data_IF_122850167130
#
_entry.id   IF_122850167130
#
_cell.length_a   1.000
_cell.length_b   1.000
_cell.length_c   1.000
_cell.angle_alpha   90.00
_cell.angle_beta   90.00
_cell.angle_gamma   90.00
#
_symmetry.space_group_name_H-M   'P 1'
#
loop_
_entity.id
_entity.type
_entity.pdbx_description
1 polymer ?
#
# COMPACT_ATOMS: atom_id res chain seq x y z
N UNK A 1 7.89 -1.44 31.92
CA UNK A 1 8.44 -1.50 33.33
C UNK A 1 9.96 -1.00 33.32
N UNK A 2 10.86 0.05 33.99
CA UNK A 2 12.11 -0.32 33.60
C UNK A 2 12.73 -1.29 35.16
N UNK A 3 13.14 -2.01 34.33
CA UNK A 3 13.83 -3.30 35.08
C UNK A 3 14.77 -2.95 35.84
N UNK A 4 14.41 -3.64 36.83
CA UNK A 4 15.15 -2.57 38.52
C UNK A 4 16.31 -4.06 38.15
N UNK A 5 17.39 -3.93 37.24
CA UNK A 5 19.04 -5.38 37.41
C UNK A 5 19.23 -5.69 38.53
N UNK A 6 19.26 -4.47 39.83
CA UNK A 6 19.71 -4.16 40.90
C UNK A 6 18.76 -5.56 41.69
N UNK A 7 17.74 -6.61 41.15
CA UNK A 7 16.91 -7.27 42.09
C UNK A 7 16.71 -8.47 40.76
N UNK A 8 17.32 -9.34 41.47
CA UNK A 8 17.59 -10.35 40.44
C UNK A 8 15.96 -11.92 40.66
N UNK A 9 15.07 -10.91 41.44
CA UNK A 9 13.97 -11.80 41.50
C UNK A 9 12.53 -11.54 40.46
N UNK A 10 13.25 -10.30 40.27
CA UNK A 10 12.33 -9.21 38.87
C UNK A 10 12.93 -9.95 37.42
N UNK A 11 14.50 -10.17 37.70
CA UNK A 11 14.55 -10.71 35.87
C UNK A 11 13.56 -11.96 35.91
N UNK A 12 13.19 -12.26 34.12
CA UNK A 12 12.42 -13.19 33.87
C UNK A 12 13.56 -14.24 34.25
N UNK A 13 12.92 -15.67 33.03
CA UNK A 13 13.88 -16.66 32.67
C UNK A 13 14.12 -16.77 31.79
N UNK A 14 15.53 -17.16 31.24
CA UNK A 14 15.91 -18.40 29.79
C UNK A 14 15.42 -19.33 29.53
N UNK A 15 15.09 -20.12 28.15
CA UNK A 15 15.05 -21.86 27.77
C UNK A 15 16.21 -22.72 28.79
N UNK A 16 17.47 -22.09 29.69
CA UNK A 16 18.48 -22.67 30.26
C UNK A 16 17.93 -22.59 31.58
N UNK A 17 16.96 -21.96 32.39
CA UNK A 17 16.96 -21.61 33.44
C UNK A 17 17.22 -20.36 33.86
N UNK A 18 18.69 -19.76 33.66
CA UNK A 18 19.46 -18.62 33.12
C UNK A 18 18.52 -17.48 33.36
N UNK A 19 19.13 -16.15 34.37
CA UNK A 19 18.27 -15.25 34.52
C UNK A 19 18.37 -14.45 32.94
N UNK A 20 17.09 -13.82 32.76
CA UNK A 20 17.11 -12.72 31.73
C UNK A 20 17.95 -11.11 31.88
N UNK A 21 18.67 -10.88 31.08
CA UNK A 21 19.59 -9.57 31.25
C UNK A 21 18.33 -8.12 30.63
N UNK A 22 17.81 -8.86 29.69
CA UNK A 22 16.61 -8.41 29.10
C UNK A 22 14.94 -7.93 29.13
N UNK A 23 14.30 -8.95 29.80
CA UNK A 23 12.73 -8.85 30.11
C UNK A 23 12.91 -9.51 31.90
N UNK A 24 12.03 -8.99 32.54
CA UNK A 24 11.24 -9.15 33.62
C UNK A 24 10.76 -10.61 33.73
N UNK A 25 10.26 -10.97 34.82
CA UNK A 25 9.29 -12.05 35.04
C UNK A 25 8.12 -12.27 34.29
N UNK A 26 7.89 -10.67 34.26
CA UNK A 26 6.19 -10.89 34.15
C UNK A 26 6.01 -10.86 32.41
N UNK A 27 7.57 -10.66 31.63
CA UNK A 27 7.16 -10.59 30.16
C UNK A 27 8.02 -11.95 30.01
N UNK A 28 9.08 -12.17 30.62
CA UNK A 28 9.70 -13.61 30.16
C UNK A 28 9.47 -14.81 31.47
N UNK A 29 8.61 -15.79 31.02
CA UNK A 29 9.12 -17.23 32.00
C UNK A 29 9.33 -18.50 30.78
N UNK A 30 10.75 -19.24 31.36
CA UNK A 30 11.45 -20.55 30.58
C UNK A 30 11.66 -20.11 29.07
N UNK A 31 12.16 -18.75 28.66
CA UNK A 31 12.39 -18.37 27.08
C UNK A 31 11.24 -18.09 26.50
N UNK A 32 9.81 -18.07 27.27
CA UNK A 32 8.77 -17.87 26.85
C UNK A 32 8.04 -16.41 27.03
N UNK A 33 7.83 -15.47 26.30
CA UNK A 33 6.73 -14.64 26.79
C UNK A 33 5.74 -15.25 27.33
N UNK A 34 5.39 -14.73 28.34
CA UNK A 34 4.12 -14.82 29.73
C UNK A 34 3.06 -14.29 28.80
N UNK A 35 2.69 -13.85 28.21
CA UNK A 35 1.26 -13.00 27.34
C UNK A 35 1.92 -12.82 26.14
N UNK A 36 0.95 -12.88 25.18
CA UNK A 36 0.94 -12.98 23.68
C UNK A 36 0.48 -11.96 23.36
N UNK A 37 0.35 -10.44 23.40
CA UNK A 37 -0.27 -9.68 23.24
C UNK A 37 0.43 -8.70 22.31
N UNK A 38 -0.79 -7.62 21.65
CA UNK A 38 0.14 -6.61 20.59
C UNK A 38 0.58 -5.37 21.66
N UNK A 39 1.59 -4.17 20.93
CA UNK A 39 2.32 -3.31 22.12
C UNK A 39 0.95 -2.53 22.36
N UNK A 40 0.26 -2.39 21.20
CA UNK A 40 -0.99 -1.63 21.88
C UNK A 40 -2.21 -2.30 22.82
N UNK A 41 -1.88 -3.45 22.70
CA UNK A 41 -2.98 -3.55 24.07
C UNK A 41 -1.95 -3.72 25.33
N UNK A 42 -0.51 -3.68 25.18
CA UNK A 42 0.33 -3.39 26.22
C UNK A 42 -0.18 -2.16 26.86
N UNK A 43 0.20 -0.75 25.75
CA UNK A 43 0.16 0.61 26.21
C UNK A 43 -1.42 0.47 27.03
N UNK A 44 -2.24 0.52 26.55
CA UNK A 44 -3.81 0.06 26.79
C UNK A 44 -3.80 -0.15 28.14
N UNK A 45 -3.28 -1.46 28.65
CA UNK A 45 -2.84 -1.86 29.74
C UNK A 45 -2.09 -1.43 30.81
N UNK A 46 -1.15 -0.76 30.71
CA UNK A 46 -0.38 0.38 31.30
C UNK A 46 -0.62 1.78 31.54
N UNK A 47 -1.55 2.33 30.61
CA UNK A 47 -2.62 3.63 30.67
C UNK A 47 -4.02 3.10 31.64
N UNK A 48 -4.38 2.20 31.63
CA UNK A 48 -5.34 1.48 33.03
C UNK A 48 -4.95 1.60 34.19
N UNK A 49 -2.97 1.37 34.41
CA UNK A 49 -2.68 1.43 35.39
C UNK A 49 -1.84 2.07 35.87
N UNK A 50 -2.20 3.55 35.31
CA UNK A 50 -1.13 4.56 35.39
C UNK A 50 -0.21 4.86 36.51
N UNK A 51 -1.15 4.26 38.02
CA UNK A 51 -0.72 4.81 39.50
C UNK A 51 0.32 3.49 39.58
N UNK A 52 0.28 2.30 39.38
CA UNK A 52 0.80 1.19 39.78
C UNK A 52 2.17 1.71 38.78
N UNK A 53 2.32 2.35 37.69
CA UNK A 53 3.64 2.29 36.21
C UNK A 53 4.16 3.53 37.23
N UNK A 54 3.44 4.50 38.07
CA UNK A 54 4.09 5.61 38.13
C UNK A 54 5.09 5.15 39.65
N UNK A 55 3.87 4.24 40.18
CA UNK A 55 4.83 3.77 41.68
C UNK A 55 5.89 2.98 41.50
N UNK A 56 5.99 2.22 40.11
CA UNK A 56 7.42 1.17 40.24
C UNK A 56 8.38 2.41 39.42
N UNK A 57 7.87 3.20 38.55
CA UNK A 57 8.73 4.34 37.80
C UNK A 57 9.31 5.57 38.95
N UNK A 58 8.79 5.84 40.27
CA UNK A 58 8.85 6.72 40.56
C UNK A 58 8.56 7.79 40.09
N UNK A 59 7.89 7.90 39.33
CA UNK A 59 7.27 9.00 38.51
C UNK A 59 5.59 9.87 38.67
N UNK A 60 5.74 10.67 37.96
CA UNK A 60 4.18 11.03 38.00
C UNK A 60 3.22 11.81 36.71
N UNK A 61 3.76 10.38 36.06
CA UNK A 61 2.60 11.19 34.30
C UNK A 61 1.33 10.76 34.66
N UNK A 62 0.61 11.85 33.47
CA UNK A 62 -0.66 11.83 33.42
C UNK A 62 -1.09 10.24 32.17
N UNK A 63 -2.12 9.72 32.32
CA UNK A 63 -2.33 9.02 31.27
C UNK A 63 -2.04 9.20 29.96
N UNK A 64 -2.21 10.39 29.47
CA UNK A 64 -1.73 10.87 27.99
C UNK A 64 -0.11 10.86 28.23
N UNK A 65 0.45 11.64 28.85
CA UNK A 65 2.07 11.47 28.95
C UNK A 65 2.79 10.26 28.95
N UNK A 66 1.93 9.31 29.73
CA UNK A 66 2.46 7.98 29.69
C UNK A 66 2.36 7.56 28.45
N UNK A 67 0.86 7.35 27.86
CA UNK A 67 1.04 7.10 26.51
C UNK A 67 2.00 7.31 25.44
N UNK A 68 2.36 8.75 25.21
CA UNK A 68 3.32 9.26 24.24
C UNK A 68 5.07 8.59 24.80
N UNK A 69 5.04 8.46 25.93
CA UNK A 69 6.20 7.79 26.30
C UNK A 69 6.42 6.29 26.10
N UNK A 70 5.32 5.51 26.80
CA UNK A 70 5.24 4.16 26.56
C UNK A 70 5.19 4.02 24.46
N UNK A 71 4.65 4.76 23.59
CA UNK A 71 4.50 4.86 22.08
C UNK A 71 6.14 5.32 21.59
N UNK A 72 7.10 6.15 22.24
CA UNK A 72 8.35 6.45 22.00
C UNK A 72 9.48 5.40 22.20
N UNK A 73 9.42 4.40 23.81
CA UNK A 73 10.25 3.74 24.54
C UNK A 73 9.82 2.10 23.72
N UNK A 74 8.73 1.58 23.87
CA UNK A 74 8.21 0.04 23.56
C UNK A 74 8.75 -0.41 21.81
N UNK A 75 8.83 0.36 21.52
CA UNK A 75 9.37 -0.21 19.79
C UNK A 75 10.91 -0.18 19.57
N UNK A 76 11.41 0.55 20.75
CA UNK A 76 12.75 -0.04 20.79
C UNK A 76 13.61 -1.25 21.34
N UNK A 77 12.76 -2.16 22.18
CA UNK A 77 12.37 -3.06 23.23
C UNK A 77 12.53 -4.12 22.04
N UNK A 78 13.82 -4.91 22.80
CA UNK A 78 13.59 -5.95 21.95
C UNK A 78 12.38 -7.80 21.38
N UNK A 79 11.42 -7.16 22.68
CA UNK A 79 10.19 -7.79 22.21
C UNK A 79 9.70 -7.20 20.86
N UNK A 80 9.57 -6.05 20.84
CA UNK A 80 8.72 -5.42 19.63
C UNK A 80 9.91 -5.32 18.31
N UNK A 81 10.77 -4.92 18.76
CA UNK A 81 11.80 -4.69 17.75
C UNK A 81 11.68 -5.79 16.13
N UNK A 82 12.05 -7.15 17.22
CA UNK A 82 12.00 -8.41 16.31
C UNK A 82 10.78 -8.72 15.73
N UNK A 83 9.54 -8.15 16.58
CA UNK A 83 8.09 -8.97 16.15
C UNK A 83 7.91 -7.63 14.72
N UNK A 84 8.52 -6.03 15.15
CA UNK A 84 8.89 -5.39 13.75
C UNK A 84 9.46 -5.72 12.64
N UNK A 85 10.27 -6.10 12.89
CA UNK A 85 11.23 -6.81 12.22
C UNK A 85 10.29 -7.70 10.98
N UNK A 86 9.90 -8.99 11.78
CA UNK A 86 9.28 -10.17 11.02
C UNK A 86 8.32 -9.55 10.66
N UNK A 87 7.15 -8.68 11.06
CA UNK A 87 6.02 -8.13 10.19
C UNK A 87 6.43 -7.24 9.05
N UNK A 88 7.71 -6.39 8.98
CA UNK A 88 7.73 -5.69 7.90
C UNK A 88 8.42 -6.30 6.62
N UNK A 89 8.77 -7.34 7.19
CA UNK A 89 9.72 -8.70 6.01
C UNK A 89 8.50 -9.62 5.76
N UNK A 90 7.45 -9.83 6.56
CA UNK A 90 5.98 -10.20 5.91
C UNK A 90 5.32 -9.64 4.83
N UNK A 91 5.25 -8.23 5.36
CA UNK A 91 4.26 -7.32 4.75
C UNK A 91 5.38 -6.93 3.15
N UNK A 92 6.53 -6.62 3.50
CA UNK A 92 7.18 -6.94 1.99
C UNK A 92 7.19 -8.26 1.40
N UNK A 93 7.58 -9.26 1.46
CA UNK A 93 6.89 -10.56 0.61
C UNK A 93 5.57 -10.45 0.37
N UNK A 94 4.92 -10.11 1.05
CA UNK A 94 3.64 -10.39 0.57
C UNK A 94 3.10 -9.00 -0.64
N UNK A 95 3.77 -7.73 -0.23
CA UNK A 95 4.13 -6.90 -1.50
C UNK A 95 4.39 -7.29 -2.73
N UNK A 96 5.56 -8.08 -2.89
CA UNK A 96 6.17 -8.49 -4.15
C UNK A 96 4.45 -9.38 -4.59
N UNK A 97 4.22 -10.66 -3.80
CA UNK A 97 3.12 -11.23 -4.15
C UNK A 97 1.73 -10.51 -4.78
N UNK A 98 1.94 -9.32 -4.09
CA UNK A 98 0.82 -8.22 -4.76
C UNK A 98 0.85 -7.99 -6.20
N UNK A 99 2.19 -7.00 -6.26
CA UNK A 99 2.75 -6.92 -7.23
C UNK A 99 2.75 -7.80 -8.95
N UNK A 100 3.20 -8.95 -8.59
CA UNK A 100 2.81 -10.07 -9.60
C UNK A 100 1.25 -10.54 -9.62
N UNK A 101 0.47 -10.12 -8.60
CA UNK A 101 -0.69 -10.45 -8.96
C UNK A 101 -1.26 -9.53 -9.91
N UNK A 102 -0.94 -8.39 -9.51
CA UNK A 102 -1.16 -6.92 -10.32
C UNK A 102 -0.72 -7.33 -12.16
N UNK A 103 0.33 -7.63 -12.23
CA UNK A 103 0.69 -7.49 -13.35
C UNK A 103 0.17 -8.74 -13.82
N UNK A 104 0.08 -9.85 -13.68
CA UNK A 104 -0.49 -10.87 -14.06
C UNK A 104 -2.32 -11.36 -13.53
N UNK A 105 -3.15 -10.22 -13.42
CA UNK A 105 -4.08 -10.48 -13.06
C UNK A 105 -5.17 -11.33 -13.51
N UNK A 106 -5.16 -11.93 -15.05
CA UNK A 106 -5.64 -12.28 -15.77
C UNK A 106 -4.81 -13.75 -16.56
N UNK A 107 -3.95 -13.94 -16.13
CA UNK A 107 -3.21 -14.91 -16.12
C UNK A 107 -3.78 -16.17 -15.36
N UNK A 108 -3.66 -17.84 -15.29
CA UNK A 108 -3.64 -18.75 -14.90
C UNK A 108 -3.04 -18.58 -13.61
N UNK A 109 -3.27 -18.16 -12.63
CA UNK A 109 -1.97 -17.86 -11.01
C UNK A 109 -3.02 -19.27 -10.50
N UNK A 110 -1.43 -20.03 -9.66
CA UNK A 110 -2.05 -21.28 -9.05
C UNK A 110 -0.90 -20.70 -7.50
N UNK A 111 -1.08 -21.59 -6.36
CA UNK A 111 -0.74 -21.36 -5.38
C UNK A 111 0.78 -21.43 -5.17
N UNK A 112 0.77 -22.20 -5.87
CA UNK A 112 2.56 -22.87 -6.03
C UNK A 112 3.18 -21.94 -6.58
N UNK A 113 3.23 -20.96 -7.57
CA UNK A 113 3.41 -19.97 -7.82
C UNK A 113 3.78 -18.49 -6.98
N UNK A 114 2.98 -18.65 -6.17
CA UNK A 114 2.96 -17.64 -5.03
C UNK A 114 3.79 -17.68 -3.90
N UNK A 115 3.63 -18.98 -3.45
CA UNK A 115 4.00 -19.80 -2.50
C UNK A 115 5.70 -19.59 -3.10
N UNK A 116 6.41 -20.24 -3.91
CA UNK A 116 7.64 -19.79 -4.29
C UNK A 116 8.17 -18.32 -4.62
N UNK A 117 7.05 -16.88 -5.25
CA UNK A 117 7.48 -15.47 -5.11
C UNK A 117 7.58 -15.17 -3.44
N UNK A 118 6.47 -15.75 -2.79
CA UNK A 118 7.00 -15.53 -1.14
C UNK A 118 7.92 -16.48 -0.68
N UNK A 119 8.27 -17.28 -0.93
CA UNK A 119 9.54 -18.05 -0.50
C UNK A 119 9.04 -18.65 1.05
N UNK A 120 7.18 -19.06 1.09
CA UNK A 120 6.79 -19.45 2.30
C UNK A 120 6.01 -20.84 1.87
N UNK A 121 5.87 -21.66 2.85
CA UNK A 121 4.97 -22.99 2.90
C UNK A 121 3.67 -22.14 2.48
N UNK A 122 2.95 -23.05 2.12
CA UNK A 122 1.26 -22.93 1.38
C UNK A 122 0.62 -22.63 2.78
N UNK A 123 0.95 -23.25 3.92
CA UNK A 123 0.08 -22.98 5.16
C UNK A 123 0.50 -21.25 6.17
N UNK A 124 1.74 -21.41 6.07
CA UNK A 124 1.64 -19.96 6.38
C UNK A 124 2.18 -18.85 5.25
N UNK A 125 2.11 -19.36 4.35
CA UNK A 125 1.55 -18.19 2.80
C UNK A 125 0.03 -17.67 3.31
N UNK A 126 -0.65 -18.52 3.43
CA UNK A 126 -2.21 -18.30 3.63
C UNK A 126 -2.32 -17.50 4.36
N UNK A 127 -1.98 -18.11 5.53
CA UNK A 127 -1.79 -17.24 7.58
C UNK A 127 -1.64 -15.36 7.12
N UNK A 128 -0.09 -15.64 6.97
CA UNK A 128 0.47 -14.17 6.42
C UNK A 128 -0.07 -13.44 5.69
N UNK A 129 -0.75 -13.85 4.26
CA UNK A 129 -0.93 -13.16 3.36
C UNK A 129 -2.79 -12.05 3.66
N UNK A 130 -3.45 -13.45 4.18
CA UNK A 130 -4.73 -13.05 5.30
C UNK A 130 -4.40 -11.78 6.61
N UNK A 131 -3.36 -11.86 6.86
CA UNK A 131 -3.08 -10.96 8.36
C UNK A 131 -2.76 -9.64 7.97
N UNK A 132 -1.81 -9.93 6.15
CA UNK A 132 -1.46 -8.18 5.65
C UNK A 132 -2.41 -7.84 5.20
N UNK A 133 -3.25 -8.44 4.44
CA UNK A 133 -4.49 -7.81 3.45
C UNK A 133 -5.85 -7.50 3.71
N UNK A 134 -6.20 -8.83 5.02
CA UNK A 134 -7.27 -8.93 5.78
C UNK A 134 -8.45 -9.56 4.92
N UNK A 135 -7.74 -10.42 3.96
CA UNK A 135 -8.76 -11.24 2.85
C UNK A 135 -7.89 -12.40 2.50
N UNK A 136 -8.44 -13.60 2.16
CA UNK A 136 -8.04 -15.30 1.78
C UNK A 136 -7.57 -14.83 -0.27
N UNK A 137 -6.53 -15.13 0.04
CA UNK A 137 -5.78 -15.07 -1.86
C UNK A 137 -6.89 -15.11 -2.67
N UNK A 138 -7.71 -16.36 -2.41
CA UNK A 138 -8.63 -16.19 -3.68
C UNK A 138 -10.20 -15.40 -3.62
N UNK A 139 -10.20 -14.64 -2.68
CA UNK A 139 -11.35 -13.69 -2.53
C UNK A 139 -10.78 -12.18 -3.38
N UNK A 140 -9.55 -11.92 -2.80
CA UNK A 140 -8.58 -11.21 -2.79
C UNK A 140 -8.38 -10.97 -4.84
N UNK A 141 -7.40 -11.96 -5.25
CA UNK A 141 -8.02 -12.14 -6.93
C UNK A 141 -9.39 -11.91 -7.17
N UNK A 142 -10.28 -12.51 -6.98
CA UNK A 142 -11.32 -12.51 -7.50
C UNK A 142 -12.27 -11.03 -7.26
N UNK A 143 -11.54 -10.32 -6.42
CA UNK A 143 -12.33 -8.68 -5.96
C UNK A 143 -11.57 -7.82 -7.36
N UNK A 144 -10.19 -8.35 -7.53
CA UNK A 144 -9.46 -7.44 -8.25
C UNK A 144 -9.93 -7.89 -9.66
N UNK A 145 -10.22 -8.88 -10.42
CA UNK A 145 -11.11 -9.21 -11.12
C UNK A 145 -12.17 -8.75 -11.52
N UNK A 146 -13.05 -8.10 -10.60
CA UNK A 146 -14.56 -8.12 -10.74
C UNK A 146 -14.39 -6.02 -10.77
N UNK A 147 -13.58 -6.01 -9.72
CA UNK A 147 -13.03 -4.49 -10.08
C UNK A 147 -12.76 -4.20 -11.32
N UNK A 148 -11.41 -4.55 -12.01
CA UNK A 148 -11.23 -4.46 -13.24
C UNK A 148 -12.45 -4.37 -14.17
N UNK A 149 -12.92 -5.37 -14.06
CA UNK A 149 -14.24 -5.62 -15.07
C UNK A 149 -15.37 -4.14 -14.77
N UNK A 150 -15.54 -3.92 -13.21
CA UNK A 150 -15.83 -2.37 -13.56
C UNK A 150 -15.64 -1.42 -13.78
N UNK A 151 -14.25 -0.97 -14.01
CA UNK A 151 -13.47 -0.14 -15.10
C UNK A 151 -13.29 -0.34 -16.30
N UNK A 152 -13.70 -1.35 -16.86
CA UNK A 152 -13.76 -1.52 -18.51
C UNK A 152 -15.06 -0.97 -18.67
N UNK A 153 -16.09 -1.77 -17.67
CA UNK A 153 -17.46 -1.62 -17.81
C UNK A 153 -17.86 0.20 -17.90
N UNK A 154 -17.06 1.22 -17.29
CA UNK A 154 -17.71 2.58 -17.15
C UNK A 154 -16.32 3.72 -17.69
N UNK A 155 -14.97 2.88 -18.46
CA UNK A 155 -13.82 3.92 -19.57
C UNK A 155 -14.02 3.24 -20.58
N UNK A 156 -14.78 2.22 -21.24
CA UNK A 156 -15.22 1.84 -22.45
C UNK A 156 -16.28 1.41 -22.82
N UNK A 157 -16.63 0.87 -24.59
CA UNK A 157 -17.52 0.86 -25.04
C UNK A 157 -17.65 -1.10 -24.98
N UNK A 158 -16.52 -1.72 -24.33
CA UNK A 158 -16.88 -2.92 -24.68
C UNK A 158 -17.90 -3.84 -24.30
N UNK A 159 -18.59 -4.12 -25.32
CA UNK A 159 -19.85 -5.38 -24.92
C UNK A 159 -19.20 -6.30 -23.52
N UNK A 160 -20.27 -7.29 -22.68
CA UNK A 160 -19.55 -7.70 -22.03
C UNK A 160 -18.52 -9.21 -22.96
N UNK A 161 -18.90 -9.59 -24.03
CA UNK A 161 -18.25 -10.56 -25.29
C UNK A 161 -16.47 -9.91 -25.15
N UNK A 162 -16.62 -9.06 -25.47
CA UNK A 162 -15.26 -7.97 -25.91
C UNK A 162 -14.12 -8.16 -24.30
N UNK A 163 -15.45 -8.17 -23.39
CA UNK A 163 -14.41 -7.99 -21.79
C UNK A 163 -13.92 -9.29 -21.41
N UNK A 164 -14.84 -10.06 -21.93
CA UNK A 164 -14.94 -11.42 -21.72
C UNK A 164 -13.63 -11.72 -22.51
N UNK A 165 -12.87 -11.59 -23.45
CA UNK A 165 -11.83 -12.10 -24.03
C UNK A 165 -10.98 -11.71 -23.33
N UNK A 166 -10.91 -10.73 -22.36
CA UNK A 166 -9.59 -9.54 -22.01
C UNK A 166 -9.80 -10.36 -20.14
N UNK A 167 -10.27 -11.66 -20.42
CA UNK A 167 -10.54 -11.67 -18.76
C UNK A 167 -10.37 -13.35 -18.82
N UNK A 168 -9.67 -14.13 -17.53
CA UNK A 168 -10.09 -15.27 -17.29
C UNK A 168 -11.35 -16.14 -16.85
N UNK A 169 -12.33 -15.34 -17.18
CA UNK A 169 -13.80 -15.87 -17.20
C UNK A 169 -14.32 -16.92 -18.66
N UNK A 170 -14.72 -18.07 -18.19
CA UNK A 170 -14.70 -19.11 -19.31
C UNK A 170 -16.41 -18.34 -20.29
N UNK A 171 -16.95 -17.84 -19.50
CA UNK A 171 -18.85 -17.71 -20.16
C UNK A 171 -18.79 -16.44 -19.18
N UNK A 172 -20.25 -15.81 -20.11
CA UNK A 172 -20.94 -14.20 -19.69
C UNK A 172 -21.51 -14.22 -18.34
N UNK A 173 -21.70 -15.90 -18.22
CA UNK A 173 -22.80 -15.83 -17.57
C UNK A 173 -22.18 -16.27 -15.62
N UNK A 174 -20.52 -17.18 -15.81
CA UNK A 174 -19.49 -16.79 -14.91
C UNK A 174 -19.14 -15.37 -14.29
N UNK A 175 -19.12 -14.53 -15.32
CA UNK A 175 -18.55 -12.90 -14.89
C UNK A 175 -20.16 -12.48 -14.68
N UNK A 176 -21.44 -12.31 -14.92
CA UNK A 176 -22.71 -11.90 -14.63
C UNK A 176 -22.67 -12.29 -13.32
N UNK A 177 -22.83 -13.33 -12.15
CA UNK A 177 -23.30 -14.22 -11.36
C UNK A 177 -21.76 -13.21 -10.35
N UNK A 178 -20.76 -13.49 -10.99
CA UNK A 178 -19.42 -12.62 -10.24
C UNK A 178 -19.82 -11.43 -9.53
N UNK A 179 -20.10 -10.34 -11.23
CA UNK A 179 -20.28 -9.14 -10.84
C UNK A 179 -21.65 -9.20 -9.99
N UNK A 180 -22.89 -9.08 -9.99
CA UNK A 180 -23.89 -9.19 -8.74
C UNK A 180 -23.35 -9.42 -7.84
N UNK A 181 -23.16 -10.66 -7.46
CA UNK A 181 -22.57 -11.18 -6.14
C UNK A 181 -21.43 -10.07 -5.45
N UNK A 182 -20.67 -9.14 -6.44
CA UNK A 182 -20.21 -8.11 -5.73
C UNK A 182 -20.35 -6.55 -5.82
N UNK A 183 -20.78 -6.52 -6.63
CA UNK A 183 -21.81 -5.36 -6.53
C UNK A 183 -23.56 -5.00 -6.53
N UNK A 184 -24.07 -6.08 -6.22
CA UNK A 184 -25.30 -6.41 -5.89
C UNK A 184 -26.19 -6.03 -7.53
N UNK A 185 -25.40 -5.37 -8.31
CA UNK A 185 -26.49 -4.91 -9.39
C UNK A 185 -25.51 -5.41 -10.30
N UNK A 186 -26.82 -5.69 -11.92
CA UNK A 186 -25.70 -6.23 -12.75
C UNK A 186 -24.94 -5.85 -13.82
N UNK A 187 -23.93 -6.27 -14.43
CA UNK A 187 -23.25 -5.25 -15.02
C UNK A 187 -23.91 -3.78 -16.07
N UNK A 188 -24.66 -4.31 -16.84
CA UNK A 188 -25.58 -3.80 -17.69
C UNK A 188 -26.05 -2.31 -16.80
N UNK A 189 -26.65 -2.75 -15.67
CA UNK A 189 -27.01 -1.83 -15.37
C UNK A 189 -26.24 -1.06 -14.25
N UNK A 190 -24.80 -1.65 -14.10
CA UNK A 190 -23.85 -0.87 -13.69
C UNK A 190 -23.33 0.28 -14.36
N UNK A 191 -22.99 0.02 -15.45
CA UNK A 191 -23.00 0.36 -17.40
C UNK A 191 -23.55 1.51 -17.13
N UNK A 192 -24.96 1.23 -17.04
CA UNK A 192 -26.27 2.51 -16.94
C UNK A 192 -25.84 3.68 -16.18
N UNK A 193 -25.34 3.22 -14.68
CA UNK A 193 -25.45 4.02 -13.22
C UNK A 193 -24.47 4.80 -13.28
N UNK A 194 -23.14 4.30 -14.10
CA UNK A 194 -21.62 5.18 -13.68
C UNK A 194 -21.04 5.42 -14.65
N UNK A 195 -20.98 4.66 -15.96
CA UNK A 195 -20.36 5.64 -16.93
C UNK A 195 -20.84 7.15 -17.38
N UNK A 196 -20.13 7.54 -17.83
CA UNK A 196 -20.70 8.91 -17.58
C UNK A 196 -21.60 9.46 -19.20
N UNK A 197 -22.22 10.11 -18.76
CA UNK A 197 -23.42 10.72 -20.18
C UNK A 197 -21.59 11.30 -20.99
N UNK A 198 -21.62 11.20 -22.15
CA UNK A 198 -21.49 11.99 -22.76
C UNK A 198 -21.22 13.35 -22.67
N UNK A 199 -19.87 13.87 -22.30
CA UNK A 199 -19.59 15.40 -22.25
C UNK A 199 -19.42 15.91 -23.42
N UNK A 200 -19.69 17.03 -23.25
CA UNK A 200 -18.75 18.18 -24.47
C UNK A 200 -17.95 18.24 -24.26
N UNK A 201 -16.86 17.84 -25.60
CA UNK A 201 -15.51 17.86 -25.75
C UNK A 201 -14.79 19.32 -25.58
N UNK A 202 -14.60 19.72 -24.44
CA UNK A 202 -14.01 21.35 -24.54
C UNK A 202 -12.55 21.27 -23.85
N UNK A 203 -11.84 19.57 -23.74
CA UNK A 203 -10.70 19.95 -23.01
C UNK A 203 -9.94 19.00 -24.07
N UNK A 204 -8.87 19.65 -25.15
CA UNK A 204 -7.59 18.98 -25.76
C UNK A 204 -7.20 18.65 -25.09
N UNK A 205 -6.50 17.27 -24.84
CA UNK A 205 -5.13 16.74 -23.85
C UNK A 205 -3.98 16.31 -24.51
N UNK A 206 -3.02 17.10 -24.92
CA UNK A 206 -1.67 16.28 -25.59
C UNK A 206 -0.81 16.09 -24.99
N UNK A 207 -1.01 14.65 -23.89
CA UNK A 207 0.20 14.13 -23.86
C UNK A 207 1.21 13.72 -24.43
N UNK A 208 2.55 13.65 -23.76
CA UNK A 208 3.82 12.87 -24.61
C UNK A 208 3.38 11.58 -24.36
N UNK A 209 3.74 10.75 -25.66
CA UNK A 209 3.83 9.72 -25.34
C UNK A 209 5.57 8.74 -25.49
N UNK A 210 5.48 7.96 -24.62
CA UNK A 210 7.42 7.64 -24.21
C UNK A 210 7.10 6.64 -23.90
N UNK A 211 8.54 5.44 -24.28
CA UNK A 211 8.51 4.55 -23.94
C UNK A 211 10.10 4.60 -22.74
N UNK A 212 8.94 3.55 -21.78
CA UNK A 212 9.96 4.12 -20.06
C UNK A 212 10.52 2.37 -19.72
N UNK A 213 12.03 3.07 -19.60
CA UNK A 213 12.79 1.80 -19.14
C UNK A 213 12.36 1.38 -17.69
N UNK A 214 12.43 0.22 -16.87
CA UNK A 214 11.54 0.20 -15.68
C UNK A 214 12.21 0.99 -14.41
N UNK A 215 11.66 1.36 -13.68
CA UNK A 215 12.13 2.37 -12.72
C UNK A 215 12.08 1.24 -11.40
N UNK A 216 12.99 1.27 -10.95
CA UNK A 216 12.58 1.17 -9.25
C UNK A 216 12.46 2.31 -8.54
N UNK A 217 11.81 2.47 -7.35
CA UNK A 217 11.47 3.15 -6.03
C UNK A 217 11.68 2.86 -4.83
N UNK A 218 11.69 3.25 -4.00
CA UNK A 218 11.50 3.05 -2.79
C UNK A 218 10.50 3.77 -1.98
N UNK A 219 9.61 3.08 -1.94
CA UNK A 219 8.03 3.08 -1.38
C UNK A 219 7.62 2.83 0.01
N UNK A 220 6.63 3.40 0.37
CA UNK A 220 6.22 2.99 1.66
C UNK A 220 4.70 3.44 1.77
N UNK A 221 3.31 2.26 1.82
CA UNK A 221 2.19 2.62 1.89
C UNK A 221 1.37 3.47 2.48
N UNK A 222 0.73 4.05 2.25
CA UNK A 222 -0.33 4.95 2.84
C UNK A 222 -1.43 4.21 3.42
N UNK A 223 -1.62 3.98 4.02
CA UNK A 223 -3.38 3.01 4.81
C UNK A 223 -4.17 4.08 4.91
N UNK A 224 -5.41 4.15 4.96
CA UNK A 224 -6.55 4.60 5.11
C UNK A 224 -6.31 6.07 3.99
N UNK A 225 -5.50 6.03 3.01
CA UNK A 225 -4.80 7.56 1.83
C UNK A 225 -6.15 8.20 2.19
N UNK A 226 -7.40 7.87 1.37
CA UNK A 226 -8.28 8.89 0.76
C UNK A 226 -9.06 9.30 2.37
N UNK A 227 -8.80 8.87 3.58
CA UNK A 227 -9.50 8.96 4.79
C UNK A 227 -8.67 10.58 5.48
N UNK A 228 -7.72 10.84 5.48
CA UNK A 228 -6.80 11.56 6.36
C UNK A 228 -5.54 12.25 5.36
N UNK A 229 -5.67 13.37 4.93
CA UNK A 229 -4.95 14.50 4.65
C UNK A 229 -3.79 14.56 5.26
N UNK A 230 -3.46 14.15 6.22
CA UNK A 230 -2.68 14.74 7.14
C UNK A 230 -1.93 13.52 7.41
N UNK A 231 -1.88 12.05 7.48
CA UNK A 231 -1.14 11.23 7.26
C UNK A 231 -0.37 10.90 6.11
N UNK A 232 -0.26 11.65 4.73
CA UNK A 232 0.79 11.97 3.38
C UNK A 232 1.67 12.54 4.02
N UNK A 233 1.53 13.83 5.00
CA UNK A 233 2.32 14.54 5.48
C UNK A 233 3.52 13.70 6.34
N UNK A 234 2.62 13.20 7.13
CA UNK A 234 3.55 11.93 8.08
C UNK A 234 4.88 10.63 7.17
N UNK A 235 3.73 10.12 6.03
CA UNK A 235 4.04 9.16 5.10
C UNK A 235 5.70 10.04 4.39
N UNK A 236 5.31 11.01 3.91
CA UNK A 236 6.49 11.56 3.22
C UNK A 236 7.21 12.43 4.53
N UNK A 237 7.39 12.64 5.45
CA UNK A 237 8.12 12.94 6.66
C UNK A 237 9.47 11.79 6.86
N UNK A 238 8.52 10.48 6.72
CA UNK A 238 9.38 9.00 7.22
C UNK A 238 9.59 8.88 5.78
N UNK A 239 9.26 8.80 4.71
CA UNK A 239 9.83 8.46 3.54
C UNK A 239 11.48 9.32 3.27
N UNK A 240 11.43 10.43 3.14
CA UNK A 240 12.25 11.53 3.57
C UNK A 240 13.26 11.21 4.38
N UNK A 241 13.33 10.82 5.62
CA UNK A 241 14.22 10.47 6.71
C UNK A 241 14.79 8.91 6.32
N UNK A 242 14.37 7.91 6.14
CA UNK A 242 14.37 6.78 5.76
C UNK A 242 15.60 6.81 4.60
N UNK A 243 14.92 7.45 3.17
CA UNK A 243 15.87 8.20 1.76
C UNK A 243 17.39 9.04 2.54
N UNK A 244 17.10 9.39 3.87
CA UNK A 244 18.33 10.10 3.81
C UNK A 244 19.21 9.30 4.46
N UNK A 245 18.48 8.48 5.76
CA UNK A 245 19.46 7.11 6.25
C UNK A 245 20.42 6.20 5.60
N UNK A 246 19.40 6.22 4.34
CA UNK A 246 20.06 5.12 3.30
C UNK A 246 20.84 5.67 2.06
N UNK A 247 21.09 6.94 2.19
CA UNK A 247 21.63 7.63 1.04
C UNK A 247 20.97 7.68 -0.14
N UNK A 248 19.54 7.72 -0.39
CA UNK A 248 18.67 7.74 -1.85
C UNK A 248 18.36 9.11 -2.48
N UNK A 249 18.72 10.06 -1.48
CA UNK A 249 18.30 11.42 -1.96
C UNK A 249 19.22 12.05 -2.87
N UNK A 250 19.22 12.12 -3.89
CA UNK A 250 20.42 13.25 -4.49
C UNK A 250 19.16 14.35 -5.20
N UNK A 251 20.00 15.00 -6.18
CA UNK A 251 18.89 16.06 -7.30
C UNK A 251 18.48 15.50 -8.03
N UNK A 252 18.65 14.42 -8.86
CA UNK A 252 18.14 13.98 -10.00
C UNK A 252 16.97 12.71 -9.51
N UNK A 253 16.42 12.67 -8.28
CA UNK A 253 15.54 11.87 -7.29
C UNK A 253 13.94 12.56 -8.03
N UNK A 254 13.27 11.46 -7.97
CA UNK A 254 11.85 11.76 -8.38
C UNK A 254 10.76 11.53 -7.07
N UNK A 255 9.92 12.35 -7.06
CA UNK A 255 9.07 12.13 -5.69
C UNK A 255 7.82 11.41 -6.65
N UNK A 256 7.28 9.64 -6.52
CA UNK A 256 6.37 9.69 -6.95
C UNK A 256 5.15 8.97 -5.73
N UNK A 257 3.84 8.55 -6.35
CA UNK A 257 2.72 8.21 -6.08
C UNK A 257 1.92 7.24 -6.95
N UNK A 258 1.81 6.36 -6.45
CA UNK A 258 1.13 5.10 -6.87
C UNK A 258 -0.08 4.41 -6.45
N UNK A 259 -1.27 4.75 -7.17
CA UNK A 259 -2.34 4.20 -6.98
C UNK A 259 -3.00 2.94 -7.27
N UNK A 260 -2.82 1.66 -6.86
CA UNK A 260 -2.99 0.59 -7.75
C UNK A 260 -4.63 0.08 -7.41
N UNK A 261 -5.78 0.61 -6.94
CA UNK A 261 -6.98 1.07 -6.88
C UNK A 261 -7.42 2.49 -6.78
N UNK A 262 -8.77 2.21 -7.73
CA UNK A 262 -9.52 3.08 -8.16
C UNK A 262 -10.89 3.69 -6.99
N UNK A 263 -10.62 4.35 -5.78
CA UNK A 263 -11.80 4.98 -4.95
C UNK A 263 -13.63 4.85 -5.52
N UNK A 264 -13.62 5.27 -6.49
CA UNK A 264 -14.81 4.86 -7.08
C UNK A 264 -15.56 3.79 -7.44
N UNK A 265 -14.47 2.74 -7.18
CA UNK A 265 -14.87 1.31 -7.87
C UNK A 265 -14.44 0.45 -6.27
N UNK A 266 -13.75 0.51 -6.14
CA UNK A 266 -12.78 0.02 -4.80
C UNK A 266 -12.97 0.68 -3.76
N UNK A 267 -13.70 0.06 -2.17
CA UNK A 267 -14.14 0.58 -1.11
C UNK A 267 -12.54 1.25 -0.61
N UNK A 268 -12.73 2.09 -0.25
CA UNK A 268 -11.74 3.45 0.51
C UNK A 268 -10.86 2.50 1.37
N UNK A 269 -11.27 1.62 2.03
CA UNK A 269 -10.42 0.96 3.41
C UNK A 269 -9.88 -0.29 2.67
N UNK A 270 -9.79 -0.36 1.58
CA UNK A 270 -9.16 -1.47 1.02
C UNK A 270 -8.10 -0.96 -0.73
N UNK A 271 -8.47 -0.05 -0.73
CA UNK A 271 -7.50 1.16 -1.80
C UNK A 271 -6.33 1.18 -1.24
N UNK A 272 -4.72 0.59 -2.41
CA UNK A 272 -3.66 0.84 -2.10
C UNK A 272 -3.37 1.55 -2.25
N UNK A 273 -2.79 2.70 -1.95
CA UNK A 273 -2.02 3.74 -2.03
C UNK A 273 -0.17 3.99 -1.46
N UNK A 274 0.52 4.25 -2.49
CA UNK A 274 2.30 4.00 -1.83
C UNK A 274 2.61 5.61 -2.64
N UNK A 275 3.59 6.16 -1.47
CA UNK A 275 4.25 7.09 -1.64
C UNK A 275 5.84 6.74 -2.05
N UNK A 276 6.32 7.59 -3.02
CA UNK A 276 7.69 6.45 -2.91
C UNK A 276 8.84 7.49 -3.34
N UNK A 277 9.98 7.22 -4.09
CA UNK A 277 11.54 8.33 -4.28
C UNK A 277 11.98 7.41 -5.74
N UNK A 278 12.06 7.45 -6.37
CA UNK A 278 13.01 6.53 -7.38
C UNK A 278 14.39 6.65 -6.94
N UNK A 279 15.04 5.33 -7.67
CA UNK A 279 16.48 4.42 -7.07
C UNK A 279 17.23 5.23 -8.56
N UNK A 280 18.43 4.66 -8.26
CA UNK A 280 19.35 5.15 -8.98
C UNK A 280 19.89 3.35 -9.71
N UNK A 281 20.20 3.56 -10.47
CA UNK A 281 20.75 1.71 -11.00
C UNK A 281 21.75 2.06 -10.69
N UNK A 282 22.81 2.56 -10.06
CA UNK A 282 24.32 2.60 -10.21
C UNK A 282 24.48 2.54 -8.40
N UNK A 283 23.84 2.25 -7.72
CA UNK A 283 24.13 1.69 -6.55
C UNK A 283 23.73 1.00 -5.81
N UNK A 284 24.05 0.00 -5.33
CA UNK A 284 23.61 -1.21 -4.59
C UNK A 284 23.16 -0.35 -2.80
N UNK A 285 22.12 -0.49 -2.87
CA UNK A 285 21.31 -0.12 -1.82
C UNK A 285 21.59 -0.99 -0.78
N UNK A 286 21.47 -0.85 0.46
CA UNK A 286 21.38 -1.78 1.52
C UNK A 286 20.05 -2.03 1.76
N UNK A 287 19.11 -1.59 0.62
CA UNK A 287 17.64 -1.91 1.09
C UNK A 287 16.44 -3.30 0.95
N UNK A 288 16.74 -4.07 1.93
CA UNK A 288 16.24 -5.19 2.08
C UNK A 288 14.71 -5.14 1.78
N UNK A 289 13.86 -3.93 2.21
CA UNK A 289 12.68 -3.61 1.74
C UNK A 289 11.97 -2.32 1.16
N UNK A 290 10.79 -2.43 0.76
CA UNK A 290 10.39 -1.20 0.68
C UNK A 290 10.52 -0.75 -0.97
N UNK A 291 11.12 -1.81 -1.80
CA UNK A 291 11.49 -1.74 -3.12
C UNK A 291 10.19 -2.08 -3.82
N UNK A 292 9.94 -1.33 -5.02
CA UNK A 292 8.93 -1.63 -5.85
C UNK A 292 9.27 -1.29 -7.54
N UNK A 293 9.10 -2.19 -8.19
CA UNK A 293 9.50 -2.22 -9.57
C UNK A 293 8.04 -1.73 -10.44
N UNK A 294 8.18 0.26 -11.11
CA UNK A 294 7.55 0.51 -11.65
C UNK A 294 7.70 -0.84 -13.32
N UNK A 295 6.89 -1.17 -14.04
CA UNK A 295 7.10 -1.53 -14.89
C UNK A 295 7.55 -0.59 -16.08
N UNK A 296 8.56 -1.38 -17.54
CA UNK A 296 8.95 -0.38 -18.16
C UNK A 296 7.55 -0.55 -19.26
N UNK A 297 7.57 0.03 -20.59
CA UNK A 297 6.74 0.06 -21.56
C UNK A 297 6.69 1.30 -21.89
N UNK A 298 5.44 1.22 -22.76
CA UNK A 298 5.03 2.77 -23.60
C UNK A 298 4.00 3.43 -22.79
N UNK A 299 4.24 4.73 -22.20
CA UNK A 299 2.89 5.70 -21.03
C UNK A 299 2.57 6.70 -22.18
N UNK A 300 1.47 7.43 -21.67
CA UNK A 300 0.95 8.71 -22.32
C UNK A 300 1.23 9.17 -20.72
N UNK A 301 1.65 10.61 -20.58
CA UNK A 301 2.21 11.48 -20.01
C UNK A 301 1.36 12.40 -19.69
N UNK A 302 0.83 12.90 -19.22
CA UNK A 302 -0.20 14.09 -18.92
C UNK A 302 0.08 14.74 -18.00
N UNK A 303 0.35 16.17 -18.11
CA UNK A 303 1.20 17.16 -17.20
C UNK A 303 0.02 17.98 -16.60
N UNK A 304 -0.73 18.04 -14.96
CA UNK A 304 -1.64 18.59 -14.96
C UNK A 304 -0.18 19.66 -13.93
N UNK A 305 -1.04 21.00 -14.26
CA UNK A 305 -1.02 22.29 -13.07
C UNK A 305 -2.21 22.80 -12.33
N UNK A 306 -1.57 22.91 -11.29
CA UNK A 306 -2.69 22.96 -10.04
C UNK A 306 -2.48 22.38 -8.90
N UNK A 307 -3.37 22.85 -7.77
CA UNK A 307 -3.63 21.98 -6.72
C UNK A 307 -3.96 20.71 -6.71
N UNK A 308 -3.69 19.69 -6.14
CA UNK A 308 -3.57 18.19 -5.99
C UNK A 308 -5.46 18.05 -5.99
N UNK A 309 -6.01 18.68 -5.36
CA UNK A 309 -7.85 18.35 -5.04
C UNK A 309 -8.17 18.28 -6.58
N UNK A 310 -8.11 19.24 -7.46
CA UNK A 310 -8.20 19.08 -9.05
C UNK A 310 -7.66 18.02 -9.79
N UNK A 311 -7.19 16.58 -8.89
CA UNK A 311 -6.23 15.55 -10.12
C UNK A 311 -7.45 14.99 -10.08
N UNK A 312 -8.23 14.59 -9.87
CA UNK A 312 -9.49 13.46 -9.58
C UNK A 312 -10.37 13.78 -10.24
N UNK A 313 -10.38 14.79 -10.64
CA UNK A 313 -11.38 15.76 -11.87
C UNK A 313 -10.38 15.68 -13.64
N UNK A 314 -9.54 15.80 -13.59
CA UNK A 314 -8.30 15.93 -14.46
C UNK A 314 -8.02 14.11 -14.74
N UNK A 315 -8.39 13.13 -14.11
CA UNK A 315 -8.06 12.14 -14.45
C UNK A 315 -9.40 11.37 -15.42
N UNK A 316 -10.51 12.19 -14.96
CA UNK A 316 -11.66 12.25 -14.95
C UNK A 316 -12.04 12.30 -16.84
N UNK A 317 -11.08 13.62 -17.08
CA UNK A 317 -10.92 14.36 -18.55
C UNK A 317 -10.29 12.94 -19.18
N UNK A 318 -8.62 12.39 -18.73
CA UNK A 318 -8.10 11.71 -19.11
C UNK A 318 -8.97 10.26 -19.41
N UNK A 319 -9.38 9.91 -19.11
CA UNK A 319 -10.04 8.60 -18.94
C UNK A 319 -11.61 8.46 -19.80
N UNK A 320 -12.60 9.91 -19.47
CA UNK A 320 -13.89 9.83 -20.53
C UNK A 320 -14.15 11.13 -21.58
N UNK A 321 -12.55 11.31 -22.03
CA UNK A 321 -12.67 12.23 -23.01
C UNK A 321 -11.33 11.87 -23.96
N UNK A 322 -10.35 11.90 -23.45
CA UNK A 322 -9.01 11.30 -24.11
C UNK A 322 -8.99 10.20 -24.35
N UNK A 323 -9.18 9.39 -24.18
CA UNK A 323 -9.39 8.29 -24.00
C UNK A 323 -10.07 7.19 -25.44
N UNK A 324 -11.13 7.69 -24.88
CA UNK A 324 -12.25 7.28 -26.30
C UNK A 324 -12.43 7.84 -27.62
N UNK A 325 -11.85 9.25 -27.31
CA UNK A 325 -10.92 9.98 -28.76
C UNK A 325 -9.83 9.72 -29.58
N UNK A 326 -9.12 9.15 -28.49
CA UNK A 326 -7.12 8.77 -28.89
C UNK A 326 -7.49 7.02 -29.41
N UNK A 327 -6.07 7.10 -30.16
CA UNK A 327 -5.81 5.75 -31.02
C UNK A 327 -5.46 4.37 -29.39
N UNK A 328 -5.36 4.96 -28.35
CA UNK A 328 -4.72 4.16 -27.50
C UNK A 328 -5.93 3.65 -26.15
N UNK A 329 -5.47 2.94 -25.70
CA UNK A 329 -6.07 1.95 -24.63
C UNK A 329 -5.47 2.00 -23.01
N UNK A 330 -6.04 2.28 -22.04
CA UNK A 330 -5.29 1.84 -20.88
C UNK A 330 -4.75 0.70 -20.72
N UNK A 331 -3.88 0.11 -20.53
CA UNK A 331 -3.13 -0.86 -19.99
C UNK A 331 -3.00 -1.22 -18.59
N UNK A 332 -3.56 -2.58 -18.01
CA UNK A 332 -3.76 -2.86 -16.64
C UNK A 332 -2.55 -3.50 -16.12
N UNK A 333 -1.79 -1.89 -16.07
CA UNK A 333 -0.21 -2.15 -15.26
C UNK A 333 -0.62 -0.97 -14.62
N UNK A 334 1.03 -0.54 -13.69
CA UNK A 334 0.66 0.50 -13.05
C UNK A 334 0.95 2.19 -13.52
N UNK A 335 -0.16 2.41 -12.91
CA UNK A 335 -0.07 4.11 -13.05
C UNK A 335 0.57 4.68 -12.20
N UNK A 336 1.10 6.22 -12.19
CA UNK A 336 2.09 6.66 -10.95
C UNK A 336 1.96 8.57 -11.65
N UNK A 337 2.57 8.63 -10.80
CA UNK A 337 2.55 10.35 -10.92
C UNK A 337 3.74 10.66 -10.43
N UNK A 338 4.47 11.17 -10.56
CA UNK A 338 5.68 12.56 -10.47
C UNK A 338 5.38 13.87 -10.05
N UNK A 339 5.84 13.70 -8.71
CA UNK A 339 5.33 15.74 -8.39
C UNK A 339 7.15 16.69 -9.20
N UNK A 340 6.41 17.00 -10.02
CA UNK A 340 7.80 17.94 -10.56
C UNK A 340 8.39 19.11 -9.28
N UNK A 341 7.34 19.63 -9.09
CA UNK A 341 7.66 20.78 -7.70
C UNK A 341 6.82 20.13 -6.31
N UNK A 342 6.83 21.13 -5.07
CA UNK A 342 6.10 20.67 -4.29
C UNK A 342 5.63 21.68 -3.06
N UNK A 343 4.70 21.71 -2.78
CA UNK A 343 3.39 23.11 -2.08
C UNK A 343 4.58 23.54 -0.99
N UNK A 344 5.58 23.07 -0.49
CA UNK A 344 6.33 23.82 0.50
C UNK A 344 7.41 24.76 -0.17
N UNK A 345 7.36 25.20 -2.00
CA UNK A 345 8.26 25.74 -2.03
C UNK A 345 7.84 26.49 -3.54
N UNK A 346 6.47 26.17 -3.53
CA UNK A 346 5.35 26.68 -4.84
C UNK A 346 3.82 27.04 -4.39
N UNK A 347 3.29 27.84 -4.97
CA UNK A 347 2.22 28.28 -4.77
C UNK A 347 0.90 27.04 -5.51
N UNK A 348 0.06 26.93 -4.72
CA UNK A 348 -1.12 25.59 -5.41
C UNK A 348 -1.29 25.08 -6.47
N UNK A 349 -1.35 26.59 -6.85
CA UNK A 349 -1.60 26.98 -8.64
C UNK A 349 -0.66 26.84 -9.68
N UNK A 350 0.72 26.73 -9.17
CA UNK A 350 2.27 26.70 -9.43
C UNK A 350 2.39 24.80 -9.16
N UNK A 351 1.69 23.99 -8.64
CA UNK A 351 1.85 22.53 -8.64
C UNK A 351 1.70 22.01 -10.09
N UNK A 352 2.82 21.04 -10.38
CA UNK A 352 3.03 20.66 -11.31
C UNK A 352 3.38 19.14 -11.13
N UNK A 353 2.09 18.02 -11.49
CA UNK A 353 2.37 16.57 -11.30
C UNK A 353 2.28 15.89 -12.62
N UNK A 354 2.96 14.99 -12.90
CA UNK A 354 3.34 14.27 -14.42
C UNK A 354 2.39 13.16 -14.32
N UNK A 355 1.21 12.67 -14.38
CA UNK A 355 0.46 11.59 -14.55
C UNK A 355 0.80 10.72 -15.77
N UNK A 356 1.40 9.37 -15.60
CA UNK A 356 1.70 8.35 -16.14
C UNK A 356 0.99 7.19 -16.33
N UNK A 357 0.30 7.00 -17.32
CA UNK A 357 -0.20 5.91 -17.44
C UNK A 357 -0.02 5.29 -18.57
N UNK A 358 0.20 3.64 -18.53
CA UNK A 358 0.40 2.97 -19.17
C UNK A 358 -0.85 2.84 -20.83
N UNK A 359 -0.46 2.51 -21.42
CA UNK A 359 -0.43 2.41 -22.89
C UNK A 359 -0.47 1.28 -23.72
N UNK A 360 -1.72 0.53 -24.57
CA UNK A 360 -1.17 -0.34 -25.94
C UNK A 360 -2.22 0.82 -27.03
N UNK A 361 -1.63 0.17 -28.23
CA UNK A 361 -2.90 1.01 -29.45
C UNK A 361 -3.92 0.27 -29.42
N UNK A 362 -5.18 0.70 -29.92
CA UNK A 362 -6.13 0.04 -30.13
C UNK A 362 -6.15 -1.32 -31.00
#
# INVERSE_FOLDING_TARGET
MPLRFDVEEWLGTNSDNSRSDQFCYYCLKDGKYTVDISMQEMIDIWIKYTDKYNGYANTAYSPEELREILNKRLPALSRWKQKQETNNVHHQTIQNVIIHINNHLFDRMDADTLCTISGLSKYHFRRVFLTVTGENIGSYIQRLRIEHIAHLLISTDYTINQILEHTTYQTKFSIAKAFKKHFGISASQYREKYKPAGYEQNTVLFPEIKTLNPIKIFCIEVGEAYKDKFRYRLIWDKLIHHAKRYNIVGKDRKFVSISMDDPSITPEEKCRFYLGITLCNDKKTDLNSGIMEIPGGRYAIFRHTGDYSSLYEFYRIIYEEWFPASRYRPQNTLSFEIYTNHSSATTKTELITDIYIPITKK
#
